data_IF_547229012742
#
_entry.id   IF_547229012742
#
_cell.length_a   1.000
_cell.length_b   1.000
_cell.length_c   1.000
_cell.angle_alpha   90.00
_cell.angle_beta   90.00
_cell.angle_gamma   90.00
#
_symmetry.space_group_name_H-M   'P 1'
#
loop_
_entity.id
_entity.type
_entity.pdbx_description
1 polymer ?
#
# COMPACT_ATOMS: atom_id res chain seq x y z
N UNK A 1 24.71 0.02 -14.24
CA UNK A 1 24.33 1.07 -13.07
C UNK A 1 23.26 0.56 -12.38
N UNK A 2 22.77 0.07 -11.73
CA UNK A 2 21.66 0.11 -10.91
C UNK A 2 21.44 1.05 -10.31
N UNK A 3 20.23 2.13 -10.65
CA UNK A 3 19.42 3.09 -10.25
C UNK A 3 19.27 3.01 -9.35
N UNK A 4 19.65 3.97 -8.29
CA UNK A 4 19.56 3.68 -6.13
C UNK A 4 18.17 4.33 -5.95
N UNK A 5 17.16 3.39 -5.58
CA UNK A 5 15.84 3.56 -5.60
C UNK A 5 15.39 4.86 -3.87
N UNK A 6 15.08 5.99 -4.49
CA UNK A 6 14.78 6.91 -3.50
C UNK A 6 13.46 7.13 -3.34
N UNK A 7 12.61 6.89 -2.18
CA UNK A 7 11.47 7.47 -2.38
C UNK A 7 11.43 8.70 -1.56
N UNK A 8 10.79 9.54 -2.03
CA UNK A 8 9.85 10.95 -1.62
C UNK A 8 8.86 11.05 -0.61
N UNK A 9 9.28 11.69 0.59
CA UNK A 9 7.96 11.79 1.47
C UNK A 9 6.99 12.24 0.54
N UNK A 10 5.90 12.00 0.64
CA UNK A 10 4.49 12.55 -0.20
C UNK A 10 3.34 12.95 1.01
N UNK A 11 3.16 14.09 1.21
CA UNK A 11 1.38 14.05 2.08
C UNK A 11 0.36 13.43 0.82
N UNK A 12 0.07 12.20 1.41
CA UNK A 12 -1.12 11.31 0.67
C UNK A 12 -2.16 11.80 1.91
N UNK A 13 -3.37 11.58 1.66
CA UNK A 13 -4.90 12.05 2.09
C UNK A 13 -5.15 11.03 3.22
N UNK A 14 -4.31 11.21 4.24
CA UNK A 14 -4.65 10.61 5.78
C UNK A 14 -6.14 9.64 5.56
N UNK A 15 -7.08 10.39 5.25
CA UNK A 15 -8.38 9.96 5.61
C UNK A 15 -8.63 8.57 4.63
N UNK A 16 -8.28 8.72 3.29
CA UNK A 16 -8.14 7.64 2.30
C UNK A 16 -6.88 6.68 2.56
N UNK A 17 -5.72 6.72 2.78
CA UNK A 17 -4.84 5.84 2.93
C UNK A 17 -5.59 4.92 4.04
N UNK A 18 -5.99 5.78 4.87
CA UNK A 18 -6.75 4.35 6.37
C UNK A 18 -7.80 4.04 5.61
N UNK A 19 -8.71 4.20 4.93
CA UNK A 19 -9.33 3.13 4.22
C UNK A 19 -8.59 1.86 3.63
N UNK A 20 -7.66 2.33 2.82
CA UNK A 20 -6.40 1.31 1.80
C UNK A 20 -6.22 0.29 2.77
N UNK A 21 -5.64 0.94 4.19
CA UNK A 21 -5.23 -0.09 5.22
C UNK A 21 -6.38 -0.88 5.92
N UNK A 22 -7.34 -1.02 5.77
CA UNK A 22 -8.56 -1.73 6.24
C UNK A 22 -8.85 -2.92 5.88
N UNK A 23 -8.90 -4.01 6.85
CA UNK A 23 -9.55 -5.07 6.26
C UNK A 23 -10.68 -5.26 6.11
N UNK A 24 -11.31 -5.28 4.63
CA UNK A 24 -11.92 -5.61 3.99
C UNK A 24 -13.32 -7.20 4.39
N UNK A 25 -12.74 -7.66 4.64
CA UNK A 25 -12.72 -9.27 4.63
C UNK A 25 -13.49 -9.54 6.31
N UNK A 26 -13.04 -8.66 7.34
CA UNK A 26 -12.49 -9.07 8.69
C UNK A 26 -13.95 -9.04 9.44
N UNK A 27 -15.09 -8.25 8.33
CA UNK A 27 -16.27 -8.20 9.02
C UNK A 27 -17.51 -7.95 8.38
N UNK A 28 -18.72 -8.80 8.30
CA UNK A 28 -20.05 -8.51 7.56
C UNK A 28 -20.42 -7.08 7.79
N UNK A 29 -19.75 -6.49 8.70
CA UNK A 29 -19.78 -4.86 9.28
C UNK A 29 -18.98 -3.88 8.53
N UNK A 30 -17.85 -3.98 7.85
CA UNK A 30 -17.26 -3.69 6.83
C UNK A 30 -17.54 -2.69 6.15
N UNK A 31 -18.19 -2.72 5.67
CA UNK A 31 -19.16 -1.95 4.57
C UNK A 31 -19.61 -0.92 5.75
N UNK A 32 -20.14 -1.33 6.47
CA UNK A 32 -21.00 -0.29 7.30
C UNK A 32 -20.16 0.66 7.92
N UNK A 33 -18.82 0.03 8.36
CA UNK A 33 -17.70 0.67 9.16
C UNK A 33 -17.11 1.80 8.14
N UNK A 34 -16.66 1.61 7.42
CA UNK A 34 -16.53 2.26 5.97
C UNK A 34 -17.44 3.42 5.86
N UNK A 35 -18.35 2.83 5.69
CA UNK A 35 -20.25 4.23 5.36
C UNK A 35 -20.10 5.01 6.53
N UNK A 36 -20.06 4.62 7.77
CA UNK A 36 -19.70 5.60 9.12
C UNK A 36 -18.57 6.21 8.47
N UNK A 37 -17.21 5.84 8.28
CA UNK A 37 -16.22 6.37 8.37
C UNK A 37 -16.29 7.62 7.36
N UNK A 38 -16.64 7.03 5.89
CA UNK A 38 -17.03 8.39 5.21
C UNK A 38 -18.10 9.48 5.43
N UNK A 39 -19.53 9.28 6.36
CA UNK A 39 -20.25 10.18 6.85
C UNK A 39 -19.15 11.12 8.26
N UNK A 40 -18.40 10.15 8.65
CA UNK A 40 -17.52 11.21 9.82
C UNK A 40 -16.78 12.03 9.14
N UNK A 41 -16.38 12.07 7.82
CA UNK A 41 -15.16 12.59 7.36
C UNK A 41 -15.51 13.30 6.08
N UNK A 42 -16.20 14.60 6.72
CA UNK A 42 -17.03 15.39 6.32
C UNK A 42 -15.94 15.74 4.61
N UNK A 43 -14.58 15.86 4.44
CA UNK A 43 -14.23 15.95 3.35
C UNK A 43 -14.24 14.57 2.31
N UNK A 44 -14.25 13.74 2.77
CA UNK A 44 -14.63 12.21 1.90
C UNK A 44 -16.05 11.99 1.24
N UNK A 45 -16.95 12.60 2.50
CA UNK A 45 -18.59 12.99 1.97
C UNK A 45 -18.56 13.59 1.06
N UNK A 46 -18.04 14.91 0.71
CA UNK A 46 -18.08 15.63 -0.13
C UNK A 46 -17.68 15.25 -1.10
N UNK A 47 -16.39 14.52 -1.43
CA UNK A 47 -15.56 13.97 -2.43
C UNK A 47 -16.58 12.83 -3.39
N UNK A 48 -17.37 11.87 -2.15
CA UNK A 48 -17.96 10.81 -3.24
C UNK A 48 -19.63 11.52 -3.36
N UNK A 49 -20.02 12.79 -2.83
CA UNK A 49 -21.44 13.38 -3.65
C UNK A 49 -21.20 14.03 -4.59
N UNK A 50 -19.68 14.60 -5.18
CA UNK A 50 -19.48 15.20 -5.76
C UNK A 50 -19.13 14.60 -6.97
N UNK A 51 -18.08 13.45 -6.79
CA UNK A 51 -17.77 13.05 -7.93
C UNK A 51 -17.58 11.34 -8.16
N UNK A 52 -18.34 10.86 -6.87
CA UNK A 52 -18.80 9.39 -7.13
C UNK A 52 -20.08 8.68 -7.52
N UNK A 53 -20.92 9.77 -6.99
CA UNK A 53 -22.86 9.79 -7.13
C UNK A 53 -23.15 10.33 -8.62
N UNK A 54 -24.15 9.44 -8.64
CA UNK A 54 -24.71 10.11 -10.05
C UNK A 54 -25.90 10.69 -9.75
N UNK A 55 -25.40 12.71 -9.91
CA UNK A 55 -26.81 13.61 -9.59
C UNK A 55 -27.90 13.36 -10.19
N UNK A 56 -28.16 12.73 -11.22
CA UNK A 56 -29.22 12.38 -12.02
C UNK A 56 -30.24 11.89 -10.84
N UNK A 57 -29.69 10.70 -10.43
CA UNK A 57 -30.39 9.50 -9.76
C UNK A 57 -30.63 9.71 -8.31
N UNK A 58 -32.16 9.11 -8.60
CA UNK A 58 -33.29 9.68 -7.09
C UNK A 58 -33.02 8.75 -5.95
N UNK A 59 -31.76 7.43 -6.61
CA UNK A 59 -31.59 6.24 -5.87
C UNK A 59 -31.09 7.02 -4.47
N UNK A 60 -31.23 6.79 -3.14
CA UNK A 60 -30.56 6.98 -1.93
C UNK A 60 -28.75 6.44 -1.88
N UNK A 61 -27.79 7.88 -1.60
CA UNK A 61 -26.32 7.34 -1.17
C UNK A 61 -26.27 5.86 -0.99
N UNK A 62 -26.76 5.71 0.35
CA UNK A 62 -26.67 4.31 0.69
C UNK A 62 -26.41 2.97 -0.27
N UNK A 63 -27.95 3.12 -0.79
CA UNK A 63 -27.92 2.09 -2.11
C UNK A 63 -27.08 2.35 -3.24
N UNK A 64 -26.47 3.49 -3.47
CA UNK A 64 -25.77 3.75 -4.69
C UNK A 64 -24.32 3.04 -4.09
N UNK A 65 -23.83 3.29 -2.92
CA UNK A 65 -22.44 2.81 -2.82
C UNK A 65 -22.64 1.47 -1.92
N UNK A 66 -23.54 0.87 -2.10
CA UNK A 66 -23.92 -0.25 -1.04
C UNK A 66 -24.29 -1.28 -2.69
N UNK A 67 -25.08 -0.52 -3.50
CA UNK A 67 -24.16 -1.49 -5.18
C UNK A 67 -23.03 -1.40 -5.77
N UNK A 68 -22.53 -0.65 -5.60
CA UNK A 68 -20.96 -0.40 -5.83
C UNK A 68 -19.87 -1.24 -5.04
N UNK A 69 -19.97 -1.70 -3.84
CA UNK A 69 -19.41 -2.44 -3.39
C UNK A 69 -17.88 -1.34 -2.73
N UNK A 70 -17.38 -2.16 -1.80
CA UNK A 70 -15.57 -1.41 -1.09
C UNK A 70 -14.75 -0.92 -2.40
N UNK A 71 -14.85 -1.86 -3.64
CA UNK A 71 -13.92 -1.85 -4.87
C UNK A 71 -14.30 -1.19 -5.47
N UNK A 72 -15.20 -0.91 -5.93
CA UNK A 72 -16.05 0.07 -6.60
C UNK A 72 -15.70 2.03 -5.97
N UNK A 73 -16.14 1.89 -4.68
CA UNK A 73 -15.34 3.33 -4.03
C UNK A 73 -14.22 3.57 -4.25
N UNK A 74 -13.32 2.80 -3.74
CA UNK A 74 -12.13 2.61 -3.57
C UNK A 74 -11.34 3.16 -4.99
N UNK A 75 -12.07 2.42 -6.18
CA UNK A 75 -11.64 3.15 -7.67
C UNK A 75 -11.78 4.23 -7.85
N UNK A 76 -13.05 5.00 -7.52
CA UNK A 76 -13.20 6.12 -8.24
C UNK A 76 -13.12 7.01 -7.06
N UNK A 77 -12.75 6.57 -5.76
CA UNK A 77 -11.59 8.06 -4.72
C UNK A 77 -10.56 7.52 -5.44
N UNK A 78 -9.79 6.83 -5.87
CA UNK A 78 -8.74 7.19 -6.13
C UNK A 78 -8.83 7.75 -7.53
N UNK A 79 -9.55 7.84 -8.55
CA UNK A 79 -9.55 8.37 -9.96
C UNK A 79 -9.50 9.65 -9.41
N UNK A 80 -10.42 9.71 -8.53
CA UNK A 80 -10.54 11.57 -7.79
C UNK A 80 -8.89 12.12 -7.37
N UNK A 81 -8.24 11.39 -6.61
CA UNK A 81 -7.51 12.01 -6.00
C UNK A 81 -5.99 12.30 -6.97
N UNK A 82 -5.96 11.23 -7.92
CA UNK A 82 -4.99 10.79 -8.69
C UNK A 82 -4.98 11.96 -10.16
N UNK A 83 -7.15 12.33 -10.21
CA UNK A 83 -6.72 13.64 -10.98
C UNK A 83 -6.36 14.93 -10.00
N UNK A 84 -6.80 15.38 -8.43
CA UNK A 84 -5.85 16.27 -7.65
C UNK A 84 -4.62 16.32 -7.90
N UNK A 85 -3.71 15.43 -7.94
CA UNK A 85 -2.25 14.96 -8.14
C UNK A 85 -1.75 15.50 -9.58
N UNK A 86 -2.62 15.31 -10.31
CA UNK A 86 -2.35 16.00 -11.89
C UNK A 86 -3.26 17.21 -12.14
N UNK A 87 -3.94 17.56 -11.95
CA UNK A 87 -4.69 18.55 -12.34
C UNK A 87 -4.69 20.34 -11.24
N UNK A 88 -4.41 19.89 -10.16
CA UNK A 88 -4.37 20.44 -9.04
C UNK A 88 -5.36 20.70 -8.29
N UNK A 89 -6.63 20.16 -9.01
CA UNK A 89 -8.12 20.81 -8.78
C UNK A 89 -8.32 19.42 -8.42
N UNK A 90 -10.09 18.93 -7.47
CA UNK A 90 -10.80 18.08 -8.02
C UNK A 90 -11.28 18.18 -8.87
N UNK A 91 -11.59 17.39 -9.54
CA UNK A 91 -12.38 17.23 -11.17
C UNK A 91 -12.49 15.91 -11.48
N UNK A 92 -13.44 16.03 -12.77
CA UNK A 92 -14.26 14.22 -12.97
C UNK A 92 -13.11 13.49 -13.61
N UNK A 93 -12.06 12.36 -13.85
CA UNK A 93 -11.25 11.51 -14.05
C UNK A 93 -11.52 11.68 -15.71
N UNK A 94 -10.28 11.94 -15.83
CA UNK A 94 -9.59 12.31 -17.70
C UNK A 94 -9.31 10.66 -17.40
N UNK A 95 -9.01 10.27 -19.48
CA UNK A 95 -8.35 8.84 -20.01
C UNK A 95 -6.91 8.92 -19.46
N UNK A 96 -5.92 9.85 -19.00
CA UNK A 96 -4.48 10.15 -18.26
C UNK A 96 -4.78 9.48 -17.01
N UNK A 97 -5.79 9.93 -15.75
CA UNK A 97 -6.25 9.07 -14.21
C UNK A 97 -6.91 7.96 -14.82
N UNK A 98 -7.70 7.43 -15.81
CA UNK A 98 -7.96 6.47 -15.97
C UNK A 98 -6.84 5.29 -16.13
N UNK A 99 -5.67 5.27 -17.19
CA UNK A 99 -4.92 4.12 -17.57
C UNK A 99 -3.18 4.31 -16.50
N UNK A 100 -3.83 5.44 -15.39
CA UNK A 100 -2.66 4.98 -13.93
C UNK A 100 -3.34 4.64 -13.52
N UNK A 101 -4.72 4.34 -13.14
CA UNK A 101 -5.56 3.47 -12.45
C UNK A 101 -5.78 1.77 -12.93
N UNK A 102 -5.34 1.60 -14.21
CA UNK A 102 -5.50 -0.03 -15.17
C UNK A 102 -3.82 -0.40 -14.56
N UNK A 103 -2.77 0.94 -14.35
CA UNK A 103 -1.41 0.31 -13.81
C UNK A 103 -1.93 -0.40 -12.82
N UNK A 104 -2.55 0.89 -11.75
CA UNK A 104 -2.68 0.18 -10.25
C UNK A 104 -2.87 -1.28 -10.14
N UNK A 105 -4.27 -1.36 -10.92
CA UNK A 105 -5.04 -2.38 -10.83
C UNK A 105 -4.32 -3.85 -10.99
N UNK A 106 -3.52 -3.44 -12.50
CA UNK A 106 -2.51 -4.62 -13.00
C UNK A 106 -1.27 -4.66 -11.82
N UNK A 107 -0.87 -4.01 -11.03
CA UNK A 107 -0.05 -4.06 -9.74
C UNK A 107 -0.71 -5.04 -8.82
N UNK A 108 -1.86 -4.75 -8.09
CA UNK A 108 -2.65 -5.37 -7.02
C UNK A 108 -2.77 -6.58 -7.76
N UNK A 109 -3.39 -7.20 -9.22
CA UNK A 109 -3.39 -8.13 -9.48
C UNK A 109 -2.35 -9.13 -9.72
N UNK A 110 -1.31 -8.42 -9.83
CA UNK A 110 0.19 -9.23 -9.96
C UNK A 110 0.43 -9.80 -8.20
N UNK A 111 0.38 -8.95 -7.37
CA UNK A 111 0.63 -8.84 -5.83
C UNK A 111 -0.53 -9.83 -5.15
N UNK A 112 -1.90 -10.38 -5.97
CA UNK A 112 -2.75 -11.11 -5.56
C UNK A 112 -2.42 -12.63 -4.95
N UNK A 113 -1.79 -13.15 -5.32
CA UNK A 113 -1.11 -14.49 -4.82
C UNK A 113 -0.59 -14.31 -3.58
N UNK A 114 0.61 -13.40 -3.28
CA UNK A 114 1.39 -12.84 -2.56
C UNK A 114 0.80 -12.15 -0.74
N UNK A 115 -0.24 -11.85 -1.25
CA UNK A 115 -1.14 -10.86 -0.91
C UNK A 115 -2.48 -11.65 0.42
N UNK A 116 -2.72 -10.98 1.57
CA UNK A 116 -4.11 -11.92 1.94
C UNK A 116 -5.03 -10.56 1.51
N UNK A 117 -5.79 -11.71 1.10
CA UNK A 117 -7.19 -11.33 0.54
C UNK A 117 -7.98 -10.06 1.44
N UNK A 118 -8.69 -9.00 1.24
CA UNK A 118 -9.56 -8.01 1.86
C UNK A 118 -8.80 -6.70 2.63
N UNK A 119 -7.44 -7.22 1.88
CA UNK A 119 -6.88 -5.94 2.57
C UNK A 119 -5.61 -4.94 1.40
N UNK A 120 -6.14 -4.00 1.07
CA UNK A 120 -5.91 -3.03 0.00
C UNK A 120 -4.39 -2.46 -0.02
N UNK A 121 -3.85 -3.06 0.43
CA UNK A 121 -2.08 -2.55 0.65
C UNK A 121 -1.26 -3.04 -0.23
N UNK A 122 -1.33 -3.72 -1.30
CA UNK A 122 -0.86 -3.49 -2.81
C UNK A 122 -0.79 -2.48 -3.49
N UNK A 123 -2.32 -2.12 -2.96
CA UNK A 123 -3.02 -1.20 -4.22
C UNK A 123 -2.52 0.24 -3.33
N UNK A 124 -2.48 0.39 -2.43
CA UNK A 124 -1.96 1.47 -1.71
C UNK A 124 -0.45 1.63 -1.91
N UNK A 125 0.22 0.92 -2.04
CA UNK A 125 1.88 0.91 -2.53
C UNK A 125 2.16 1.71 -4.10
N UNK A 126 0.96 1.08 -5.01
CA UNK A 126 0.90 1.56 -6.42
C UNK A 126 0.42 2.58 -6.14
N UNK A 127 -0.72 2.96 -5.13
CA UNK A 127 -0.97 4.75 -5.48
C UNK A 127 -0.42 5.48 -5.34
N UNK A 128 0.60 4.80 -3.59
CA UNK A 128 1.82 6.05 -3.32
C UNK A 128 3.10 5.91 -4.77
N UNK A 129 3.51 5.29 -5.57
CA UNK A 129 3.86 5.06 -6.67
C UNK A 129 3.72 5.74 -7.70
N UNK A 130 2.26 5.92 -7.99
CA UNK A 130 1.54 6.80 -8.80
C UNK A 130 1.64 8.08 -8.52
N UNK A 131 1.32 8.24 -7.44
CA UNK A 131 1.21 10.01 -7.20
C UNK A 131 3.14 10.54 -7.40
N UNK A 132 4.29 9.77 -6.50
CA UNK A 132 5.17 10.07 -7.02
C UNK A 132 5.86 10.36 -8.81
N UNK A 133 5.11 9.58 -9.46
CA UNK A 133 5.52 9.38 -11.09
C UNK A 133 4.87 10.48 -11.45
N UNK A 134 3.37 10.74 -10.93
CA UNK A 134 2.54 12.59 -11.32
C UNK A 134 3.64 13.19 -11.06
N UNK A 135 3.76 13.60 -9.55
CA UNK A 135 4.81 14.71 -9.43
C UNK A 135 6.09 14.71 -9.99
N UNK A 136 6.59 13.87 -10.17
CA UNK A 136 8.30 13.96 -10.63
C UNK A 136 8.22 14.48 -12.49
N UNK A 137 6.55 14.18 -13.20
CA UNK A 137 6.38 14.03 -14.89
C UNK A 137 7.14 15.20 -14.73
N UNK A 138 7.91 16.60 -13.79
CA UNK A 138 8.26 17.71 -14.29
C UNK A 138 9.40 17.84 -14.18
N UNK A 139 10.05 16.71 -13.50
CA UNK A 139 11.71 16.29 -13.88
C UNK A 139 12.33 15.34 -14.35
N UNK A 140 11.55 14.73 -14.70
CA UNK A 140 11.97 13.09 -15.58
C UNK A 140 11.83 13.03 -16.60
N UNK A 141 12.61 13.09 -17.34
CA UNK A 141 12.53 13.38 -18.72
C UNK A 141 13.14 12.33 -19.67
N UNK A 142 13.67 11.11 -18.77
CA UNK A 142 14.22 9.71 -18.54
C UNK A 142 13.44 8.20 -18.07
N UNK A 143 12.56 8.24 -18.50
CA UNK A 143 11.86 7.12 -18.97
C UNK A 143 11.84 5.53 -18.14
N UNK A 144 12.06 5.50 -16.84
CA UNK A 144 11.97 4.77 -15.77
C UNK A 144 10.73 5.12 -15.13
N UNK A 145 9.44 3.92 -15.56
CA UNK A 145 8.21 4.38 -15.05
C UNK A 145 8.46 3.34 -13.11
N UNK A 146 7.98 4.23 -12.28
CA UNK A 146 8.13 3.62 -11.31
C UNK A 146 7.62 1.86 -11.01
N UNK A 147 6.57 1.80 -11.92
CA UNK A 147 6.49 0.30 -11.78
C UNK A 147 6.67 -0.90 -12.48
N UNK A 148 7.74 0.25 -13.89
CA UNK A 148 9.29 -1.12 -14.12
C UNK A 148 9.85 -1.09 -13.15
N UNK A 149 10.07 -0.36 -11.68
CA UNK A 149 10.88 -0.85 -11.01
C UNK A 149 11.04 -1.53 -10.31
N UNK A 150 9.91 -2.61 -10.35
CA UNK A 150 9.36 -3.59 -9.81
C UNK A 150 10.04 -4.72 -10.66
N UNK A 151 10.88 -5.24 -10.65
CA UNK A 151 11.39 -6.26 -11.67
C UNK A 151 10.17 -7.66 -11.60
N UNK A 152 9.83 -8.15 -12.47
CA UNK A 152 9.32 -8.99 -12.56
C UNK A 152 10.04 -10.43 -12.09
N UNK A 153 11.04 -10.60 -11.87
CA UNK A 153 11.71 -11.94 -11.38
C UNK A 153 11.72 -11.81 -9.59
N UNK A 154 11.34 -10.41 -9.30
CA UNK A 154 10.99 -10.23 -7.65
C UNK A 154 10.02 -10.43 -7.00
N UNK A 155 9.01 -10.17 -8.05
CA UNK A 155 7.56 -11.09 -7.63
C UNK A 155 7.27 -12.46 -7.89
N UNK A 156 8.28 -12.98 -9.17
CA UNK A 156 8.10 -14.71 -9.26
C UNK A 156 9.05 -15.04 -7.87
N UNK A 157 10.28 -14.63 -7.46
CA UNK A 157 10.55 -15.02 -6.33
C UNK A 157 10.33 -14.83 -4.92
N UNK A 158 9.01 -14.14 -5.03
CA UNK A 158 7.71 -13.63 -4.03
C UNK A 158 6.87 -14.63 -3.88
N UNK A 159 7.09 -15.23 -5.17
CA UNK A 159 5.60 -15.96 -5.62
C UNK A 159 6.27 -17.93 -4.79
N UNK A 160 7.39 -18.43 -4.91
CA UNK A 160 7.96 -18.91 -4.44
C UNK A 160 7.95 -19.28 -2.75
N UNK A 161 7.12 -17.86 -2.02
CA UNK A 161 7.00 -17.96 -0.80
C UNK A 161 5.77 -18.32 -0.71
N UNK A 162 5.51 -19.44 -0.44
CA UNK A 162 4.37 -20.06 -0.45
C UNK A 162 3.35 -19.23 0.29
N UNK A 163 4.03 -18.33 1.48
CA UNK A 163 2.79 -17.40 2.41
C UNK A 163 2.64 -16.18 1.79
N UNK A 164 0.90 -15.79 2.08
CA UNK A 164 0.31 -14.45 1.78
C UNK A 164 0.70 -13.67 3.08
N UNK A 165 1.28 -12.21 2.48
CA UNK A 165 1.02 -11.10 3.79
C UNK A 165 0.37 -10.05 3.83
N UNK A 166 0.03 -9.69 5.09
CA UNK A 166 -1.01 -8.81 5.14
C UNK A 166 -0.38 -7.00 4.26
N UNK A 167 0.59 -7.13 5.68
CA UNK A 167 1.70 -6.41 5.11
C UNK A 167 2.60 -6.00 4.09
N UNK A 168 1.91 -6.22 2.64
CA UNK A 168 2.72 -7.05 1.24
C UNK A 168 3.30 -5.64 1.14
N UNK A 169 2.54 -4.59 1.22
CA UNK A 169 3.71 -3.25 0.27
C UNK A 169 4.82 -3.08 1.36
N UNK A 170 4.98 -3.50 2.75
CA UNK A 170 6.09 -3.00 3.38
C UNK A 170 7.30 -4.60 2.84
N UNK A 171 6.51 -5.56 2.65
CA UNK A 171 7.15 -6.71 1.97
C UNK A 171 8.22 -6.41 0.89
N UNK A 172 7.19 -5.63 0.16
CA UNK A 172 7.50 -5.18 -1.31
C UNK A 172 8.65 -3.96 -1.82
N UNK A 173 9.00 -3.43 -0.81
CA UNK A 173 9.49 -1.90 -0.54
C UNK A 173 11.00 -2.85 0.18
N UNK A 174 10.82 -3.90 1.24
CA UNK A 174 12.10 -4.70 1.46
C UNK A 174 12.99 -5.06 0.58
N UNK A 175 12.09 -5.52 -0.05
CA UNK A 175 12.57 -7.36 -1.27
C UNK A 175 13.10 -6.21 -2.36
N UNK A 176 12.31 -5.07 -2.86
CA UNK A 176 12.83 -4.19 -3.96
C UNK A 176 14.68 -3.62 -3.90
N UNK A 177 14.49 -3.29 -2.17
CA UNK A 177 15.52 -2.66 -2.08
C UNK A 177 16.50 -3.73 -2.17
N UNK A 178 16.34 -4.80 -1.41
CA UNK A 178 17.54 -5.90 -1.25
C UNK A 178 17.89 -6.08 -2.84
N UNK A 179 17.01 -6.77 -3.25
CA UNK A 179 17.27 -7.04 -5.04
C UNK A 179 17.91 -5.90 -5.98
N UNK A 180 17.58 -5.06 -5.62
CA UNK A 180 18.55 -3.69 -6.25
C UNK A 180 19.79 -3.53 -5.88
N UNK A 181 20.35 -3.52 -4.89
CA UNK A 181 21.42 -3.37 -3.62
C UNK A 181 22.05 -4.77 -3.48
N UNK A 182 21.82 -6.11 -3.43
CA UNK A 182 23.02 -7.03 -3.43
C UNK A 182 22.92 -8.16 -5.24
N UNK A 183 21.85 -7.73 -5.56
CA UNK A 183 21.63 -8.44 -7.15
C UNK A 183 20.93 -9.43 -6.76
N UNK A 184 20.14 -9.96 -8.28
CA UNK A 184 18.86 -10.25 -8.30
C UNK A 184 19.18 -12.44 -7.89
N UNK A 185 20.73 -12.54 -7.78
CA UNK A 185 21.38 -13.75 -7.42
C UNK A 185 21.58 -14.31 -5.99
N UNK A 186 21.91 -13.30 -5.46
CA UNK A 186 22.25 -12.89 -3.80
C UNK A 186 20.79 -12.90 -3.38
N UNK A 187 19.73 -12.13 -3.88
CA UNK A 187 18.59 -11.97 -2.93
C UNK A 187 17.77 -13.41 -3.05
N UNK A 188 17.83 -14.33 -4.22
CA UNK A 188 17.48 -15.45 -4.72
C UNK A 188 17.91 -16.56 -3.46
N UNK A 189 19.02 -16.38 -3.20
CA UNK A 189 19.88 -17.05 -2.23
C UNK A 189 19.53 -17.09 -0.73
N UNK A 190 19.17 -15.92 -0.40
CA UNK A 190 18.57 -15.75 0.65
C UNK A 190 17.51 -15.71 1.05
N UNK A 191 15.83 -15.65 -0.16
CA UNK A 191 14.88 -16.27 -0.96
C UNK A 191 14.68 -17.96 0.09
N UNK A 192 15.74 -18.64 -0.42
CA UNK A 192 15.87 -19.93 -0.32
C UNK A 192 16.13 -20.49 0.98
N UNK A 193 16.82 -19.82 1.42
CA UNK A 193 17.94 -20.00 2.54
C UNK A 193 17.06 -19.46 3.75
N UNK A 194 15.94 -18.79 3.85
CA UNK A 194 15.09 -18.32 4.60
C UNK A 194 14.11 -19.30 5.18
N UNK A 195 14.04 -20.48 4.85
CA UNK A 195 13.44 -21.57 5.18
C UNK A 195 12.20 -22.04 5.62
N UNK A 196 11.08 -20.56 5.72
CA UNK A 196 9.77 -20.61 6.34
C UNK A 196 9.37 -18.76 6.09
N UNK A 197 7.87 -18.60 6.27
CA UNK A 197 7.75 -17.10 5.75
C UNK A 197 7.51 -16.18 6.57
N UNK A 198 7.37 -16.36 7.56
CA UNK A 198 7.65 -15.40 9.11
C UNK A 198 9.14 -15.02 9.21
N UNK A 199 10.08 -15.93 8.87
CA UNK A 199 11.24 -15.51 8.23
C UNK A 199 11.65 -14.89 7.93
N UNK A 200 11.03 -14.93 6.64
CA UNK A 200 11.70 -13.52 5.50
C UNK A 200 11.59 -12.26 5.86
N UNK A 201 10.45 -11.90 6.48
CA UNK A 201 10.71 -9.99 7.02
C UNK A 201 11.01 -10.36 7.97
N UNK A 202 10.96 -11.42 9.35
CA UNK A 202 12.44 -12.07 10.77
C UNK A 202 14.02 -11.69 10.02
N UNK A 203 14.08 -12.78 8.74
CA UNK A 203 15.59 -13.00 8.77
C UNK A 203 15.60 -11.90 8.18
N UNK A 204 15.37 -11.25 7.17
CA UNK A 204 15.73 -10.07 6.06
C UNK A 204 15.96 -8.35 7.21
N UNK A 205 15.01 -8.40 8.47
CA UNK A 205 14.88 -7.67 9.04
C UNK A 205 16.30 -7.94 10.62
N UNK A 206 16.75 -8.82 10.88
CA UNK A 206 17.33 -9.84 12.11
C UNK A 206 18.35 -9.80 11.50
N UNK A 207 18.60 -10.43 10.32
CA UNK A 207 19.81 -11.01 9.93
C UNK A 207 20.64 -10.78 8.87
N UNK A 208 19.63 -9.86 7.85
CA UNK A 208 20.28 -9.33 6.65
C UNK A 208 20.67 -7.85 6.67
N UNK A 209 20.00 -7.11 7.58
CA UNK A 209 20.19 -5.79 7.92
C UNK A 209 21.38 -5.73 8.79
N UNK A 210 21.38 -6.49 10.04
CA UNK A 210 22.52 -5.48 10.51
C UNK A 210 24.21 -6.07 9.59
N UNK A 211 23.89 -6.52 8.65
CA UNK A 211 25.07 -7.27 7.63
C UNK A 211 25.09 -6.09 6.53
N UNK A 212 24.85 -5.20 6.51
CA UNK A 212 25.11 -4.61 5.51
C UNK A 212 25.62 -2.92 5.93
N UNK A 213 26.27 -2.51 5.33
CA UNK A 213 27.44 -1.56 5.21
C UNK A 213 26.58 -0.08 5.22
N UNK A 214 26.84 0.85 6.48
CA UNK A 214 26.16 1.98 7.08
C UNK A 214 25.04 2.56 5.96
N UNK A 215 26.11 2.85 4.76
CA UNK A 215 25.03 3.84 3.09
C UNK A 215 23.86 3.06 3.36
N UNK A 216 23.73 1.60 2.82
CA UNK A 216 22.24 0.95 2.75
C UNK A 216 21.40 0.66 3.20
N UNK A 217 21.93 0.70 4.62
CA UNK A 217 20.95 0.65 5.85
C UNK A 217 20.00 2.32 6.29
N UNK A 218 21.00 3.29 5.75
CA UNK A 218 20.13 4.39 5.97
C UNK A 218 19.47 4.77 5.07
N UNK A 219 19.69 4.53 3.53
CA UNK A 219 18.73 4.66 2.74
C UNK A 219 17.50 4.13 2.77
N UNK A 220 17.71 2.37 3.32
CA UNK A 220 16.68 2.00 3.02
C UNK A 220 15.80 2.15 4.56
N UNK A 221 16.20 2.67 5.45
CA UNK A 221 15.41 3.04 6.40
C UNK A 221 14.70 5.05 6.01
N UNK A 222 15.36 5.44 5.13
CA UNK A 222 14.95 6.53 4.80
C UNK A 222 13.75 6.76 4.40
N UNK A 223 13.91 5.12 3.06
CA UNK A 223 12.80 5.46 2.01
C UNK A 223 11.50 4.48 2.69
N UNK A 224 11.53 3.54 3.91
CA UNK A 224 10.48 3.55 4.82
C UNK A 224 10.34 4.37 5.43
N UNK A 225 10.65 5.20 6.05
CA UNK A 225 10.11 6.53 6.73
C UNK A 225 9.55 7.22 6.06
N UNK A 226 9.87 7.36 4.64
CA UNK A 226 9.12 8.47 3.96
C UNK A 226 7.66 7.71 3.09
N UNK A 227 7.74 6.31 3.27
CA UNK A 227 6.74 5.67 2.81
C UNK A 227 5.66 5.51 3.85
N UNK A 228 6.28 5.22 5.07
CA UNK A 228 5.62 4.86 6.37
C UNK A 228 4.78 6.43 6.89
N UNK A 229 5.70 7.86 7.04
CA UNK A 229 4.99 8.94 6.97
C UNK A 229 3.81 9.08 5.89
N UNK A 230 4.11 9.02 4.56
CA UNK A 230 3.15 9.25 3.32
C UNK A 230 1.85 8.45 3.82
N UNK A 231 1.65 7.22 3.96
CA UNK A 231 0.78 6.57 4.15
C UNK A 231 0.02 7.21 5.66
N UNK A 232 0.58 7.43 6.46
CA UNK A 232 0.70 7.66 7.75
C UNK A 232 0.79 6.42 8.63
N UNK A 233 1.00 5.39 8.63
CA UNK A 233 1.47 3.91 9.50
C UNK A 233 2.57 4.13 10.62
N UNK A 234 2.63 4.13 11.56
CA UNK A 234 3.63 4.89 12.63
C UNK A 234 3.62 3.55 13.16
N UNK A 235 2.76 3.03 13.53
CA UNK A 235 2.62 1.21 14.15
C UNK A 235 3.52 -0.01 13.68
N UNK A 236 3.78 0.35 12.22
CA UNK A 236 5.29 -0.41 11.39
C UNK A 236 6.77 0.14 12.42
N UNK A 237 6.73 0.83 12.94
CA UNK A 237 7.76 1.39 13.59
C UNK A 237 7.77 1.45 15.33
N UNK A 238 6.50 1.40 15.67
CA UNK A 238 6.34 1.95 17.43
C UNK A 238 5.87 0.17 17.72
N UNK A 239 5.56 -0.81 16.96
CA UNK A 239 4.89 -2.09 17.35
C UNK A 239 6.30 -2.73 17.36
N UNK A 240 6.72 -3.23 19.05
CA UNK A 240 7.39 -4.08 19.51
C UNK A 240 8.38 -5.07 18.18
N UNK A 241 8.50 -5.13 17.19
CA UNK A 241 9.20 -5.69 16.10
C UNK A 241 9.95 -7.17 17.08
N UNK A 242 10.67 -6.60 18.53
CA UNK A 242 10.86 -7.60 19.59
C UNK A 242 10.13 -7.88 20.29
N UNK A 243 10.00 -8.85 20.33
CA UNK A 243 8.94 -9.49 21.87
C UNK A 243 7.82 -10.26 21.57
N UNK A 244 7.63 -11.39 21.28
CA UNK A 244 6.52 -12.48 21.43
C UNK A 244 6.33 -12.51 22.68
N UNK A 245 5.02 -12.22 23.24
CA UNK A 245 3.74 -12.62 23.84
C UNK A 245 2.12 -11.75 23.65
N UNK A 246 1.75 -12.77 23.04
CA UNK A 246 0.34 -12.04 23.19
C UNK A 246 -0.31 -11.97 24.97
N UNK A 247 -0.52 -10.98 25.43
CA UNK A 247 -1.46 -11.20 26.28
C UNK A 247 -3.03 -11.11 25.47
N UNK A 248 -3.48 -12.29 25.18
CA UNK A 248 -4.79 -12.23 25.49
C UNK A 248 -5.38 -11.80 27.12
N UNK A 249 -6.90 -10.80 26.48
CA UNK A 249 -7.42 -10.20 27.64
C UNK A 249 -8.54 -10.97 27.14
N UNK A 250 -8.74 -12.24 28.10
CA UNK A 250 -9.64 -12.56 28.31
C UNK A 250 -9.46 -12.85 30.06
N UNK A 251 -10.36 -12.63 30.96
CA UNK A 251 -10.73 -12.63 32.25
C UNK A 251 -10.42 -12.39 33.56
N UNK A 252 -10.85 -11.35 33.93
CA UNK A 252 -11.25 -11.76 35.57
C UNK A 252 -12.18 -10.61 35.79
N UNK A 253 -13.42 -11.44 36.34
CA UNK A 253 -14.23 -10.83 37.33
C UNK A 253 -13.99 -11.44 38.59
N UNK A 254 -14.15 -10.48 39.68
CA UNK A 254 -14.81 -10.73 41.00
C UNK A 254 -13.03 -10.85 41.72
N UNK A 255 -12.90 -9.36 42.73
CA UNK A 255 -12.88 -9.75 44.17
C UNK A 255 -12.95 -8.80 44.71
N UNK A 256 -13.43 -7.45 45.34
CA UNK A 256 -13.84 -7.12 46.54
C UNK A 256 -14.95 -6.14 47.04
#
# INVERSE_FOLDING_TARGET
>A
MTTKLSLPFIHLPQYYTKLLMGNSHSSPDFFNKTMQYIYDTPVLLGLVRAFIMDPASQIPLDAQLKAMGWLGIRDRLTLVFLEREWSGRFCHPTDQTRNAMAEMLEFEKRARDISVEGYSRSFLLAFYFKVIQIRQKGEMSGGEKIFGMIPRPLLQMLLEVKARAIRIDWLFLFCLHLYQYRGPEKFKELIKNSGTRQNVIGTVFTKVWPASENELTDEIIRNLLCYGASIGEQDFFCSSLVGGTQRSREGDTAST
#
